data_IF_102798893812
#
_entry.id   IF_102798893812
#
_cell.length_a   1.000
_cell.length_b   1.000
_cell.length_c   1.000
_cell.angle_alpha   90.00
_cell.angle_beta   90.00
_cell.angle_gamma   90.00
#
_symmetry.space_group_name_H-M   'P 1'
#
loop_
_entity.id
_entity.type
_entity.pdbx_description
1 polymer ?
#
# COMPACT_ATOMS: atom_id res chain seq x y z
N UNK A 1 -10.68 -10.75 14.69
CA UNK A 1 -9.15 -10.21 13.83
C UNK A 1 -9.72 -9.67 12.48
N UNK A 2 -9.01 -8.32 12.70
CA UNK A 2 -9.07 -7.64 11.15
C UNK A 2 -7.88 -8.32 10.29
N UNK A 3 -7.86 -8.75 8.83
CA UNK A 3 -7.10 -9.11 7.83
C UNK A 3 -5.61 -8.19 8.19
N UNK A 4 -4.70 -8.86 8.02
CA UNK A 4 -3.30 -8.32 7.99
C UNK A 4 -3.15 -7.56 6.49
N UNK A 5 -2.20 -6.60 6.40
CA UNK A 5 -1.97 -6.28 4.95
C UNK A 5 -1.57 -7.15 3.79
N UNK A 6 -0.87 -8.56 4.40
CA UNK A 6 -0.17 -9.11 3.46
C UNK A 6 -1.50 -10.46 3.36
N UNK A 7 -2.65 -10.46 4.20
CA UNK A 7 -3.74 -11.23 3.65
C UNK A 7 -4.77 -10.51 3.25
N UNK A 8 -4.84 -9.09 2.54
CA UNK A 8 -5.76 -7.88 2.02
C UNK A 8 -4.84 -8.18 0.44
N UNK A 9 -3.41 -8.11 0.32
CA UNK A 9 -2.86 -8.22 -0.65
C UNK A 9 -2.93 -9.57 -1.18
N UNK A 10 -2.87 -10.79 -0.37
CA UNK A 10 -3.02 -12.33 -0.89
C UNK A 10 -4.22 -12.14 -1.47
N UNK A 11 -5.24 -11.97 -1.07
CA UNK A 11 -7.08 -12.02 -1.20
C UNK A 11 -7.08 -11.21 -2.93
N UNK A 12 -6.63 -9.91 -2.84
CA UNK A 12 -6.86 -9.10 -3.79
C UNK A 12 -5.90 -9.20 -5.07
N UNK A 13 -4.82 -10.25 -4.60
CA UNK A 13 -4.10 -10.95 -5.71
C UNK A 13 -4.51 -12.18 -6.57
N UNK A 14 -5.33 -12.57 -6.27
CA UNK A 14 -6.65 -13.94 -6.20
C UNK A 14 -7.71 -13.49 -6.95
N UNK A 15 -8.12 -12.25 -6.79
CA UNK A 15 -8.88 -11.55 -7.70
C UNK A 15 -8.56 -11.05 -9.23
N UNK A 16 -7.49 -11.10 -9.16
CA UNK A 16 -7.05 -10.01 -10.35
C UNK A 16 -7.14 -11.40 -11.45
N UNK A 17 -7.60 -10.84 -12.76
CA UNK A 17 -7.15 -11.53 -14.11
C UNK A 17 -6.58 -11.42 -14.63
N UNK A 18 -5.34 -12.69 -15.14
CA UNK A 18 -4.31 -12.80 -15.84
C UNK A 18 -4.14 -11.09 -16.91
N UNK A 19 -5.74 -11.19 -17.98
CA UNK A 19 -5.52 -10.54 -18.77
C UNK A 19 -5.49 -8.85 -18.44
N UNK A 20 -6.19 -8.35 -16.75
CA UNK A 20 -5.81 -7.79 -16.49
C UNK A 20 -4.58 -7.10 -15.95
N UNK A 21 -4.05 -7.58 -15.45
CA UNK A 21 -2.72 -8.17 -14.78
C UNK A 21 -1.85 -7.70 -15.73
N UNK A 22 -1.81 -8.44 -16.99
CA UNK A 22 -1.11 -8.10 -18.43
C UNK A 22 -1.23 -6.78 -18.93
N UNK A 23 -2.27 -6.04 -18.84
CA UNK A 23 -3.08 -4.67 -19.67
C UNK A 23 -2.15 -3.74 -18.52
N UNK A 24 -2.29 -3.78 -17.30
CA UNK A 24 -2.02 -2.50 -16.21
C UNK A 24 -1.05 -2.72 -15.31
N UNK A 25 -0.26 -3.99 -15.44
CA UNK A 25 0.73 -4.35 -15.19
C UNK A 25 0.63 -4.57 -13.44
N UNK A 26 -0.56 -4.72 -12.64
CA UNK A 26 -0.78 -5.09 -11.43
C UNK A 26 -0.20 -6.54 -10.95
N UNK A 27 1.17 -6.09 -11.24
CA UNK A 27 2.02 -7.59 -10.27
C UNK A 27 2.06 -6.94 -8.77
N UNK A 28 0.90 -7.32 -7.74
CA UNK A 28 1.17 -6.71 -6.16
C UNK A 28 2.48 -7.10 -5.74
N UNK A 29 3.01 -6.36 -4.98
CA UNK A 29 4.60 -6.62 -4.01
C UNK A 29 4.23 -7.69 -3.26
N UNK A 30 4.80 -8.58 -2.94
CA UNK A 30 4.90 -9.18 -2.14
C UNK A 30 5.28 -8.79 -0.98
N UNK A 31 4.95 -9.15 0.63
CA UNK A 31 5.44 -8.41 1.71
C UNK A 31 6.92 -8.24 1.91
N UNK A 32 7.75 -9.50 2.07
CA UNK A 32 9.02 -9.42 1.97
C UNK A 32 9.84 -8.35 1.23
N UNK A 33 9.28 -8.02 -0.21
CA UNK A 33 9.47 -7.41 -1.23
C UNK A 33 9.63 -6.05 -0.99
N UNK A 34 8.53 -5.56 -0.29
CA UNK A 34 7.99 -4.15 0.30
C UNK A 34 8.84 -3.94 1.35
N UNK A 35 9.04 -4.66 2.69
CA UNK A 35 9.56 -4.96 3.95
C UNK A 35 11.31 -4.38 3.55
N UNK A 36 11.31 -4.77 2.13
CA UNK A 36 13.15 -4.64 1.97
C UNK A 36 13.67 -3.38 1.11
N UNK A 37 11.96 -3.25 0.42
CA UNK A 37 12.03 -1.98 -0.70
C UNK A 37 12.24 -0.48 0.74
N UNK A 38 11.55 -1.09 1.59
CA UNK A 38 11.03 0.05 2.50
C UNK A 38 12.19 0.79 3.45
N UNK A 39 13.34 -0.65 3.82
CA UNK A 39 14.63 -0.21 4.28
C UNK A 39 15.70 0.21 4.05
N UNK A 40 15.18 0.86 2.83
CA UNK A 40 16.56 1.50 1.28
C UNK A 40 16.12 3.01 1.89
N UNK A 41 14.94 3.35 3.02
CA UNK A 41 14.85 5.02 3.31
C UNK A 41 15.40 5.16 4.63
N UNK A 42 16.55 6.01 4.93
CA UNK A 42 16.53 7.13 5.75
C UNK A 42 15.63 6.98 7.10
N UNK A 43 15.72 6.31 7.88
CA UNK A 43 15.20 6.21 9.29
C UNK A 43 14.64 8.38 9.43
N UNK A 44 13.69 8.41 10.27
CA UNK A 44 12.92 10.22 10.27
C UNK A 44 12.90 10.09 11.41
N UNK A 45 13.03 10.93 12.40
CA UNK A 45 12.44 10.83 13.89
C UNK A 45 11.00 11.64 13.63
N UNK A 46 11.27 12.99 12.42
CA UNK A 46 10.70 13.81 11.79
C UNK A 46 8.93 13.35 11.07
N UNK A 47 8.06 13.79 11.32
CA UNK A 47 6.67 13.21 10.60
C UNK A 47 6.58 13.43 8.51
N UNK A 48 6.29 12.49 8.24
CA UNK A 48 7.10 12.49 6.51
C UNK A 48 5.51 12.52 5.84
N UNK A 49 5.59 12.94 4.43
CA UNK A 49 4.46 13.31 3.54
C UNK A 49 4.91 11.79 2.27
N UNK A 50 3.87 10.92 2.59
CA UNK A 50 4.43 9.47 1.46
C UNK A 50 3.54 9.70 0.66
N UNK A 51 3.68 9.87 -0.65
CA UNK A 51 3.26 9.55 -2.40
C UNK A 51 3.09 8.09 -2.76
N UNK A 52 1.99 7.59 -2.55
CA UNK A 52 2.15 5.91 -3.01
C UNK A 52 1.70 6.24 -4.61
N UNK A 53 2.16 6.08 -5.52
CA UNK A 53 1.42 5.64 -6.97
C UNK A 53 1.48 4.45 -7.78
N UNK A 54 0.52 3.98 -8.29
CA UNK A 54 0.13 2.85 -8.91
C UNK A 54 -0.14 1.70 -7.45
N UNK A 55 -0.32 2.17 -6.69
CA UNK A 55 -0.59 2.34 -5.19
C UNK A 55 -0.97 0.77 -5.17
N UNK A 56 -1.85 -0.47 -5.97
CA UNK A 56 -2.30 -1.75 -5.84
C UNK A 56 -3.21 -1.56 -4.54
N UNK A 57 -2.45 -2.36 -3.26
CA UNK A 57 -3.95 -2.72 -2.26
C UNK A 57 -2.87 -2.19 -1.33
N UNK A 58 -1.87 -1.03 -1.65
CA UNK A 58 -1.13 0.39 -0.81
C UNK A 58 -0.36 -0.69 0.10
N UNK A 59 0.08 -1.69 0.08
CA UNK A 59 1.32 -2.48 0.80
C UNK A 59 2.29 -1.48 0.80
N UNK A 60 3.32 -0.52 0.24
CA UNK A 60 4.84 0.01 0.29
C UNK A 60 3.90 1.09 0.83
N UNK A 61 3.17 2.18 0.92
CA UNK A 61 3.04 3.07 1.80
C UNK A 61 2.40 2.11 2.75
N UNK A 62 1.56 1.36 3.29
CA UNK A 62 1.71 1.04 4.56
C UNK A 62 2.28 0.29 5.37
N UNK A 63 3.71 -0.28 4.69
CA UNK A 63 4.81 -0.36 5.00
C UNK A 63 5.70 0.70 5.01
N UNK A 64 5.68 1.56 4.19
CA UNK A 64 6.98 3.21 5.05
C UNK A 64 5.67 3.51 6.35
N UNK A 65 4.68 3.84 6.02
CA UNK A 65 4.16 4.38 6.79
C UNK A 65 3.95 4.03 8.68
N UNK A 66 4.12 2.47 8.42
CA UNK A 66 4.02 1.86 10.10
C UNK A 66 5.61 1.85 10.24
N UNK A 67 6.93 2.97 9.99
CA UNK A 67 8.29 2.82 10.21
C UNK A 67 8.03 4.37 10.50
N UNK A 68 7.11 4.59 9.52
CA UNK A 68 7.67 6.46 9.82
C UNK A 68 7.09 6.98 11.08
N UNK A 69 7.72 8.13 11.81
CA UNK A 69 7.10 8.75 12.84
C UNK A 69 5.61 9.29 13.16
N UNK A 70 4.96 9.05 14.31
CA UNK A 70 3.73 9.47 13.81
C UNK A 70 3.47 11.12 13.49
N UNK A 71 2.06 11.46 13.43
CA UNK A 71 1.74 12.19 12.49
C UNK A 71 2.26 12.36 10.58
N UNK A 72 3.16 11.22 10.20
CA UNK A 72 2.71 11.22 8.71
C UNK A 72 1.64 11.00 8.15
N UNK A 73 1.59 11.01 6.63
CA UNK A 73 0.76 10.82 6.15
C UNK A 73 0.98 10.05 5.05
N UNK A 74 -0.21 9.28 4.06
CA UNK A 74 -0.36 8.89 2.98
C UNK A 74 -1.17 9.10 2.01
N UNK A 75 -0.49 10.09 0.56
CA UNK A 75 -1.84 10.13 -0.45
C UNK A 75 -1.21 8.66 -1.30
N UNK A 76 -2.47 7.73 -1.74
CA UNK A 76 -1.98 7.05 -2.63
C UNK A 76 -2.90 7.13 -3.94
N UNK A 77 -2.68 6.76 -4.89
CA UNK A 77 -3.16 6.75 -6.31
C UNK A 77 -3.42 5.27 -6.99
N UNK A 78 -4.31 5.31 -7.26
CA UNK A 78 -4.62 3.48 -8.26
C UNK A 78 -6.11 3.58 -8.86
N UNK A 79 -5.66 3.64 -9.66
CA UNK A 79 -6.81 3.37 -11.12
C UNK A 79 -7.97 2.07 -11.15
N UNK A 80 -7.94 0.94 -10.33
CA UNK A 80 -8.45 -0.19 -10.29
C UNK A 80 -9.18 -0.05 -9.05
N UNK A 81 -10.57 0.31 -8.78
CA UNK A 81 -11.54 0.56 -7.61
C UNK A 81 -11.53 -0.66 -6.89
N UNK A 82 -11.14 -1.85 -7.32
CA UNK A 82 -10.62 -2.75 -6.30
C UNK A 82 -9.79 -2.93 -5.46
N UNK A 83 -8.52 -1.83 -6.22
CA UNK A 83 -7.46 -2.20 -5.45
C UNK A 83 -7.25 -1.01 -4.48
N UNK A 84 -7.72 0.15 -5.32
CA UNK A 84 -8.14 1.25 -4.32
C UNK A 84 -8.67 1.08 -3.37
N UNK A 85 -9.92 0.19 -3.04
CA UNK A 85 -11.03 -0.34 -2.10
C UNK A 85 -9.66 -1.16 -0.59
N UNK A 86 -8.63 -1.97 -1.27
CA UNK A 86 -8.30 -2.93 -0.77
C UNK A 86 -6.68 -1.97 -0.31
N UNK A 87 -5.94 -0.77 -0.98
CA UNK A 87 -5.18 0.50 -0.39
C UNK A 87 -5.71 1.18 0.63
N UNK A 88 -7.24 1.63 0.36
CA UNK A 88 -7.50 2.29 1.74
C UNK A 88 -7.84 1.09 3.03
N UNK A 89 -8.47 0.13 2.98
CA UNK A 89 -8.39 -1.05 4.00
C UNK A 89 -7.06 -0.85 4.91
N UNK A 90 -5.72 -1.23 3.98
CA UNK A 90 -4.15 -1.64 4.26
C UNK A 90 -3.69 -0.49 5.01
N UNK A 91 -3.97 0.98 4.51
CA UNK A 91 -3.71 1.89 4.55
C UNK A 91 -4.57 2.22 6.12
N UNK A 92 -5.20 2.27 6.58
CA UNK A 92 -6.30 2.40 7.36
C UNK A 92 -5.70 2.12 9.05
N UNK A 93 -4.80 0.67 8.67
CA UNK A 93 -4.43 -0.08 9.54
C UNK A 93 -2.96 0.76 10.61
N UNK A 94 -2.48 1.63 9.67
CA UNK A 94 -1.12 1.85 10.24
C UNK A 94 -0.85 3.40 10.22
N UNK A 95 -1.92 4.37 9.64
CA UNK A 95 -1.83 5.72 9.71
C UNK A 95 -2.90 6.57 9.35
N UNK A 96 -3.45 7.25 10.44
CA UNK A 96 -4.88 7.99 10.52
C UNK A 96 -5.06 9.03 9.54
N UNK A 97 -3.67 9.50 8.64
CA UNK A 97 -3.61 10.92 7.98
C UNK A 97 -3.85 9.94 6.25
N UNK A 98 -4.56 8.98 5.95
CA UNK A 98 -4.78 8.41 4.70
C UNK A 98 -6.02 8.87 3.18
N UNK A 99 -5.07 9.20 2.54
CA UNK A 99 -5.94 9.44 1.28
C UNK A 99 -6.11 8.33 0.07
N UNK A 100 -6.98 7.97 -0.51
CA UNK A 100 -6.51 7.09 -1.92
C UNK A 100 -7.09 7.98 -2.92
N UNK A 101 -6.89 8.21 -4.09
CA UNK A 101 -7.44 9.04 -5.34
C UNK A 101 -7.78 7.64 -6.39
N UNK A 102 -8.62 7.16 -6.91
CA UNK A 102 -9.27 6.30 -8.02
C UNK A 102 -9.93 7.06 -8.51
#
# INVERSE_FOLDING_TARGET
MSETIAEIRNKAATLLSPEQQQQWEQFLTPMPVAEQATSLFTHSDKPVHILDLGSGTGILGAVTARQAAPGSSVLAIEQDDKLASASELSLAQVCDRTKVIH
#
